data_IF_386613336110
#
_entry.id   IF_386613336110
#
_cell.length_a   1.000
_cell.length_b   1.000
_cell.length_c   1.000
_cell.angle_alpha   90.00
_cell.angle_beta   90.00
_cell.angle_gamma   90.00
#
_symmetry.space_group_name_H-M   'P 1'
#
loop_
_entity.id
_entity.type
_entity.pdbx_description
1 polymer ?
#
# COMPACT_ATOMS: atom_id res chain seq x y z
N UNK A 1 -3.26 28.40 -4.26
CA UNK A 1 -2.07 27.49 -3.36
C UNK A 1 -1.25 28.15 -4.49
N UNK A 2 -0.31 28.73 -3.82
CA UNK A 2 1.05 28.88 -4.47
C UNK A 2 1.96 27.78 -5.17
N UNK A 3 2.26 27.37 -5.82
CA UNK A 3 3.12 26.60 -6.57
C UNK A 3 3.85 26.13 -5.75
N UNK A 4 4.31 26.71 -4.58
CA UNK A 4 5.33 26.17 -3.39
C UNK A 4 5.04 25.52 -3.19
N UNK A 5 3.46 25.57 -2.44
CA UNK A 5 2.93 24.62 -1.33
C UNK A 5 2.41 23.63 -2.09
N UNK A 6 1.84 23.58 -3.31
CA UNK A 6 1.96 22.27 -3.61
C UNK A 6 3.14 21.17 -4.35
N UNK A 7 4.41 21.81 -4.43
CA UNK A 7 5.46 21.21 -4.27
C UNK A 7 5.38 20.35 -3.45
N UNK A 8 5.40 21.37 -1.76
CA UNK A 8 5.99 20.24 -0.68
C UNK A 8 5.23 19.51 0.06
N UNK A 9 4.26 19.85 -0.39
CA UNK A 9 2.73 18.40 -0.06
C UNK A 9 3.10 17.10 -0.84
N UNK A 10 3.39 17.55 -2.30
CA UNK A 10 3.79 16.28 -2.71
C UNK A 10 4.73 15.61 -2.50
N UNK A 11 5.78 16.14 -2.24
CA UNK A 11 7.38 15.68 -2.28
C UNK A 11 7.10 14.44 -0.78
N UNK A 12 6.07 15.63 0.44
CA UNK A 12 5.90 14.97 1.68
C UNK A 12 4.92 13.59 1.67
N UNK A 13 4.32 13.93 0.67
CA UNK A 13 3.68 12.73 0.60
C UNK A 13 4.10 11.08 -0.21
N UNK A 14 4.87 11.97 -1.09
CA UNK A 14 6.26 10.80 -2.21
C UNK A 14 6.85 10.24 -0.74
N UNK A 15 7.30 11.22 -0.08
CA UNK A 15 8.41 10.51 0.80
C UNK A 15 7.47 9.49 2.23
N UNK A 16 6.54 9.74 2.29
CA UNK A 16 5.55 8.92 3.52
C UNK A 16 5.55 7.56 2.83
N UNK A 17 4.94 8.00 1.33
CA UNK A 17 4.52 6.69 0.59
C UNK A 17 5.88 5.32 0.59
N UNK A 18 6.94 6.01 0.11
CA UNK A 18 7.62 5.36 -0.16
C UNK A 18 8.41 4.56 1.50
N UNK A 19 8.72 5.38 2.39
CA UNK A 19 8.52 5.00 4.20
C UNK A 19 7.53 3.69 4.35
N UNK A 20 5.95 4.16 3.77
CA UNK A 20 5.67 3.25 4.42
C UNK A 20 5.38 1.75 3.98
N UNK A 21 5.72 1.81 1.93
CA UNK A 21 6.13 0.96 1.05
C UNK A 21 6.83 -0.15 1.50
N UNK A 22 8.07 0.44 2.22
CA UNK A 22 9.40 -0.58 2.44
C UNK A 22 8.52 -1.23 3.89
N UNK A 23 8.07 -0.61 4.94
CA UNK A 23 7.56 -1.09 6.24
C UNK A 23 6.93 -2.52 5.93
N UNK A 24 5.78 -2.41 5.15
CA UNK A 24 4.73 -3.44 4.69
C UNK A 24 5.53 -3.97 4.03
N UNK A 25 6.24 -3.81 2.71
CA UNK A 25 6.64 -4.99 2.39
C UNK A 25 8.48 -4.72 1.71
N UNK A 26 8.99 -5.11 2.75
CA UNK A 26 10.14 -4.68 2.97
C UNK A 26 11.01 -6.17 2.02
N UNK A 27 12.24 -5.81 1.79
CA UNK A 27 13.09 -7.40 1.38
C UNK A 27 12.78 -8.00 2.26
N UNK A 28 12.83 -9.36 1.51
CA UNK A 28 12.66 -10.51 2.45
C UNK A 28 13.55 -11.72 1.44
N UNK A 29 13.62 -12.86 2.76
CA UNK A 29 14.50 -14.32 1.61
C UNK A 29 13.32 -15.41 1.43
N UNK A 30 12.18 -14.74 1.40
CA UNK A 30 10.96 -16.22 0.87
C UNK A 30 10.67 -15.33 -0.79
N UNK A 31 11.15 -14.76 -1.17
CA UNK A 31 11.29 -14.61 -2.96
C UNK A 31 10.00 -13.93 -2.95
N UNK A 32 9.46 -13.08 -2.26
CA UNK A 32 8.08 -12.74 -2.02
C UNK A 32 8.69 -11.48 -2.90
N UNK A 33 7.94 -10.83 -3.66
CA UNK A 33 7.99 -9.14 -4.55
C UNK A 33 8.21 -8.22 -3.79
N UNK A 34 8.98 -7.39 -2.99
CA UNK A 34 9.47 -6.40 -2.63
C UNK A 34 8.68 -4.85 -2.77
N UNK A 35 8.92 -4.07 -2.15
CA UNK A 35 8.66 -2.37 -2.83
C UNK A 35 9.31 -2.17 -3.87
N UNK A 36 10.69 -2.47 -3.56
CA UNK A 36 11.22 -2.02 -5.25
C UNK A 36 10.98 -2.53 -6.53
N UNK A 37 10.87 -3.99 -6.38
CA UNK A 37 10.41 -4.87 -7.61
C UNK A 37 8.88 -4.64 -8.03
N UNK A 38 7.86 -4.10 -7.07
CA UNK A 38 6.62 -3.56 -7.49
C UNK A 38 6.63 -2.56 -7.86
N UNK A 39 7.66 -1.55 -8.03
CA UNK A 39 7.64 -0.55 -8.10
C UNK A 39 5.94 0.40 -7.11
N UNK A 40 6.06 0.33 -5.92
CA UNK A 40 5.08 0.46 -4.97
C UNK A 40 4.70 1.66 -5.59
N UNK A 41 5.86 2.35 -4.81
CA UNK A 41 5.98 4.12 -4.78
C UNK A 41 5.73 5.29 -6.21
N UNK A 42 5.91 4.40 -7.11
CA UNK A 42 5.52 5.19 -8.62
C UNK A 42 3.82 4.92 -8.90
N UNK A 43 3.55 3.90 -8.84
CA UNK A 43 2.01 2.74 -8.98
C UNK A 43 1.36 3.72 -8.00
N UNK A 44 1.71 3.77 -6.78
CA UNK A 44 0.70 4.36 -5.78
C UNK A 44 0.35 6.05 -6.64
N UNK A 45 1.57 6.71 -6.67
CA UNK A 45 1.41 7.44 -7.00
C UNK A 45 0.38 8.09 -8.63
N UNK A 46 0.80 7.18 -9.30
CA UNK A 46 -0.10 6.82 -10.55
C UNK A 46 -1.48 7.10 -9.98
N UNK A 47 -1.55 6.52 -9.79
CA UNK A 47 -3.49 5.55 -9.44
C UNK A 47 -4.07 7.21 -8.27
N UNK A 48 -2.82 7.76 -7.32
CA UNK A 48 -3.03 9.30 -6.91
C UNK A 48 -3.51 10.03 -7.77
N UNK A 49 -2.88 10.18 -9.25
CA UNK A 49 -3.40 11.13 -10.34
C UNK A 49 -4.29 10.48 -11.16
N UNK A 50 -5.07 9.17 -11.25
CA UNK A 50 -5.92 8.99 -11.90
C UNK A 50 -7.39 9.05 -10.74
N UNK A 51 -6.72 9.19 -9.78
CA UNK A 51 -8.16 9.14 -8.53
C UNK A 51 -8.87 10.96 -8.78
N UNK A 52 -10.13 10.95 -8.32
CA UNK A 52 -11.30 12.33 -8.15
C UNK A 52 -10.52 12.91 -7.31
N UNK A 53 -10.38 14.89 -7.75
CA UNK A 53 -9.56 15.28 -6.53
C UNK A 53 -9.89 15.52 -5.21
N UNK A 54 -11.16 15.63 -4.79
CA UNK A 54 -11.49 15.00 -3.36
C UNK A 54 -10.66 13.56 -2.73
N UNK A 55 -10.85 12.52 -3.26
CA UNK A 55 -10.52 10.89 -3.01
C UNK A 55 -8.79 11.70 -3.08
N UNK A 56 -8.13 12.06 -4.18
CA UNK A 56 -6.82 12.40 -4.21
C UNK A 56 -6.26 12.73 -2.92
N UNK A 57 -7.06 14.33 -2.49
CA UNK A 57 -6.71 14.98 -1.36
C UNK A 57 -6.69 14.06 0.07
N UNK A 58 -7.53 13.21 0.19
CA UNK A 58 -8.00 12.47 1.50
C UNK A 58 -6.73 11.49 1.25
N UNK A 59 -6.07 10.98 0.21
CA UNK A 59 -5.21 10.52 0.50
C UNK A 59 -3.89 10.67 0.60
N UNK A 60 -3.89 11.82 -0.20
CA UNK A 60 -2.53 12.32 0.08
C UNK A 60 -2.44 13.48 1.64
N UNK A 61 -3.54 13.07 2.18
CA UNK A 61 -3.92 13.96 3.97
C UNK A 61 -3.76 12.96 4.54
N UNK A 62 -3.74 11.62 4.38
CA UNK A 62 -3.42 10.27 4.75
C UNK A 62 -1.95 10.37 5.20
N UNK A 63 -1.59 9.62 4.00
CA UNK A 63 0.31 9.86 4.01
C UNK A 63 0.96 11.15 4.51
N UNK A 64 0.80 12.54 4.28
CA UNK A 64 0.74 13.92 4.92
C UNK A 64 0.86 13.49 6.40
N UNK A 65 -0.41 13.32 6.82
CA UNK A 65 -0.74 13.21 8.43
C UNK A 65 0.10 11.67 8.89
N UNK A 66 0.60 11.12 8.68
CA UNK A 66 1.25 10.01 8.72
C UNK A 66 3.04 10.43 9.40
N UNK A 67 3.28 11.04 8.32
CA UNK A 67 4.89 11.71 8.11
C UNK A 67 5.23 12.90 9.20
N UNK A 68 4.29 13.96 9.82
CA UNK A 68 3.78 14.98 10.55
C UNK A 68 3.72 14.72 11.49
N UNK A 69 2.93 13.41 11.82
CA UNK A 69 1.98 13.04 13.37
C UNK A 69 2.21 12.38 14.03
N UNK A 70 3.94 11.47 13.66
CA UNK A 70 4.65 10.46 13.75
C UNK A 70 5.12 10.59 14.98
N UNK A 71 5.30 11.90 15.67
CA UNK A 71 6.35 12.55 16.98
C UNK A 71 5.04 12.80 18.15
N UNK A 72 3.62 13.07 17.67
CA UNK A 72 2.79 13.08 18.48
C UNK A 72 2.54 11.59 18.84
N UNK A 73 2.40 10.97 17.69
CA UNK A 73 1.19 8.99 18.00
C UNK A 73 2.30 8.20 18.25
N UNK A 74 3.81 8.57 18.59
CA UNK A 74 5.00 7.75 18.98
C UNK A 74 5.76 7.96 19.95
N UNK A 75 5.29 9.37 20.61
CA UNK A 75 6.12 10.21 21.18
C UNK A 75 7.62 9.78 21.06
N UNK A 76 8.11 10.37 19.46
CA UNK A 76 9.45 10.00 19.55
C UNK A 76 9.74 10.85 18.23
N UNK A 77 10.92 12.18 18.74
CA UNK A 77 11.08 13.53 18.10
C UNK A 77 11.56 13.27 16.38
N UNK A 78 11.00 12.34 15.33
CA UNK A 78 11.20 12.60 14.30
C UNK A 78 9.99 12.25 13.55
N UNK A 79 10.09 12.57 12.13
CA UNK A 79 8.78 12.15 11.21
C UNK A 79 9.20 10.63 11.11
N UNK A 80 8.21 10.25 10.15
CA UNK A 80 8.01 8.52 10.13
C UNK A 80 9.13 8.26 8.87
N UNK A 81 8.88 8.69 7.91
CA UNK A 81 10.23 8.79 6.94
C UNK A 81 11.88 8.55 7.53
N UNK A 82 12.04 9.47 8.71
CA UNK A 82 13.68 9.21 9.28
C UNK A 82 13.45 8.00 10.42
N UNK A 83 12.36 7.70 10.85
CA UNK A 83 12.48 6.36 11.08
C UNK A 83 13.46 5.01 10.63
N UNK A 84 13.85 4.25 11.68
CA UNK A 84 14.58 3.18 10.79
C UNK A 84 13.33 2.15 10.44
N UNK A 85 13.41 1.29 9.68
CA UNK A 85 12.50 0.55 9.15
C UNK A 85 11.54 -0.60 10.02
N UNK A 86 12.56 -0.60 10.92
CA UNK A 86 12.21 -2.03 11.90
C UNK A 86 11.20 -0.99 12.73
N UNK A 87 11.45 0.11 12.75
CA UNK A 87 10.93 1.35 14.17
C UNK A 87 9.17 1.09 13.32
N UNK A 88 9.33 1.89 11.86
CA UNK A 88 8.33 2.09 11.31
C UNK A 88 7.09 0.60 11.39
N UNK A 89 7.96 -0.68 10.92
CA UNK A 89 6.89 -1.47 10.73
C UNK A 89 6.59 -1.95 11.85
N UNK A 90 6.96 -1.54 13.10
CA UNK A 90 6.58 -1.78 14.37
C UNK A 90 5.49 -0.81 14.61
N UNK A 91 5.60 0.40 14.62
CA UNK A 91 4.60 0.92 14.29
C UNK A 91 3.41 1.38 14.09
N UNK A 92 3.17 1.03 12.57
CA UNK A 92 2.29 0.22 11.85
C UNK A 92 1.53 -1.10 12.76
N UNK A 93 2.13 -2.26 13.28
CA UNK A 93 1.97 -3.12 13.31
C UNK A 93 1.06 -3.06 14.99
N UNK A 94 1.84 -1.89 16.05
CA UNK A 94 1.40 -1.38 16.59
C UNK A 94 -0.19 -1.11 17.05
N UNK A 95 -0.31 0.05 15.94
CA UNK A 95 -1.27 0.91 15.86
C UNK A 95 -2.37 -0.01 15.13
N UNK A 96 -2.52 -1.01 14.66
CA UNK A 96 -3.19 -2.15 14.28
C UNK A 96 -3.50 -3.16 15.05
N UNK A 97 -3.13 -3.25 15.97
CA UNK A 97 -3.09 -3.46 17.31
C UNK A 97 -3.70 -3.01 18.62
N UNK A 98 -3.74 -1.46 18.75
CA UNK A 98 -4.38 -0.71 19.75
C UNK A 98 -5.26 -0.82 19.95
N UNK A 99 -5.64 -0.77 21.28
CA UNK A 99 -7.20 -0.56 21.85
C UNK A 99 -8.32 0.78 21.30
N UNK A 100 -7.46 1.99 21.20
CA UNK A 100 -7.88 3.36 20.66
C UNK A 100 -8.38 3.13 19.17
N UNK A 101 -9.17 2.92 18.40
CA UNK A 101 -10.48 2.34 17.50
C UNK A 101 -9.35 3.55 16.52
N UNK A 102 -8.97 4.67 16.49
CA UNK A 102 -8.11 5.68 15.63
C UNK A 102 -7.08 5.75 15.01
N UNK A 103 -6.50 4.63 15.78
CA UNK A 103 -5.12 4.11 15.44
C UNK A 103 -5.46 3.03 14.45
N UNK A 104 -6.01 2.16 15.21
CA UNK A 104 -6.54 0.85 13.86
C UNK A 104 -7.00 1.21 12.70
N UNK A 105 -8.06 2.66 12.62
CA UNK A 105 -7.98 2.86 11.49
C UNK A 105 -7.47 3.47 10.74
N UNK A 106 -6.10 3.97 11.22
CA UNK A 106 -4.67 4.86 10.43
C UNK A 106 -4.13 3.42 9.92
N UNK A 107 -4.05 2.28 10.44
CA UNK A 107 -3.01 1.77 9.97
C UNK A 107 -3.82 0.24 9.13
N UNK A 108 -4.85 0.35 9.16
CA UNK A 108 -6.04 -0.79 8.51
C UNK A 108 -5.82 -0.21 6.89
N UNK A 109 -6.12 1.80 6.94
CA UNK A 109 -6.52 2.65 6.00
C UNK A 109 -5.10 2.61 5.36
N UNK A 110 -3.88 3.00 5.71
CA UNK A 110 -2.82 3.00 5.00
C UNK A 110 -1.92 1.27 4.39
N UNK A 111 -2.80 0.00 5.47
CA UNK A 111 -2.49 -1.20 4.69
C UNK A 111 -3.06 -1.56 3.69
N UNK A 112 -4.62 -1.00 3.78
CA UNK A 112 -5.55 -1.70 2.67
C UNK A 112 -5.36 -0.82 1.43
N UNK A 113 -4.30 0.30 1.46
CA UNK A 113 -4.34 1.56 0.11
C UNK A 113 -3.17 0.78 -0.72
N UNK A 114 -1.62 0.38 0.57
CA UNK A 114 -0.58 -0.14 -0.03
C UNK A 114 -1.30 -1.90 -0.45
N UNK A 115 -1.54 -2.57 0.01
CA UNK A 115 -2.05 -3.69 0.12
C UNK A 115 -2.64 -3.71 -1.81
N UNK A 116 -3.69 -3.38 -1.95
CA UNK A 116 -4.30 -2.34 -3.33
C UNK A 116 -3.03 -2.60 -4.26
N UNK A 117 -2.43 -1.23 -4.23
CA UNK A 117 -1.70 -1.04 -5.18
C UNK A 117 -0.48 -2.32 -5.47
N UNK A 118 0.08 -3.25 -4.24
CA UNK A 118 0.96 -4.20 -4.53
C UNK A 118 0.62 -5.26 -4.80
N UNK A 119 -1.03 -5.85 -4.73
CA UNK A 119 -1.78 -6.75 -5.37
C UNK A 119 -1.96 -6.16 -6.69
N UNK A 120 -1.98 -4.91 -7.39
CA UNK A 120 -2.00 -5.06 -8.91
C UNK A 120 -0.50 -5.04 -9.35
N UNK A 121 0.41 -5.61 -9.19
CA UNK A 121 1.38 -5.55 -9.24
C UNK A 121 1.64 -7.03 -10.28
N UNK A 122 1.64 -7.23 -11.39
CA UNK A 122 1.74 -8.48 -12.41
C UNK A 122 2.85 -9.70 -11.27
N UNK A 123 4.20 -8.99 -10.63
CA UNK A 123 5.12 -9.94 -10.40
C UNK A 123 4.11 -10.80 -9.06
N UNK A 124 3.52 -9.65 -8.24
CA UNK A 124 2.62 -10.24 -7.39
C UNK A 124 1.47 -11.17 -7.44
N UNK A 125 1.15 -10.88 -8.38
CA UNK A 125 -0.16 -11.98 -9.23
C UNK A 125 0.65 -13.10 -9.50
N UNK A 126 1.51 -13.03 -10.04
CA UNK A 126 2.55 -14.36 -10.52
C UNK A 126 2.42 -15.16 -9.22
N UNK A 127 3.58 -14.43 -8.27
CA UNK A 127 4.00 -15.15 -7.09
C UNK A 127 2.41 -15.76 -6.18
N UNK A 128 1.69 -15.12 -5.97
CA UNK A 128 0.31 -15.75 -5.17
C UNK A 128 -0.37 -16.55 -6.39
N UNK A 129 0.57 -17.63 -7.70
CA UNK A 129 -0.37 -18.05 -8.20
C UNK A 129 -1.79 -17.62 -9.07
N UNK A 130 -1.63 -16.56 -9.27
CA UNK A 130 -2.98 -15.87 -9.76
C UNK A 130 -3.70 -16.66 -11.15
N UNK A 131 -4.58 -17.04 -11.08
CA UNK A 131 -5.27 -17.56 -12.66
C UNK A 131 -6.82 -16.80 -12.72
N UNK A 132 -6.70 -16.82 -14.47
CA UNK A 132 -8.18 -16.07 -14.86
C UNK A 132 -8.80 -17.32 -15.07
N UNK A 133 -10.25 -16.92 -14.87
CA UNK A 133 -11.12 -18.18 -15.03
C UNK A 133 -12.13 -18.36 -16.03
N UNK A 134 -11.91 -17.19 -16.94
CA UNK A 134 -12.31 -16.77 -17.99
C UNK A 134 -11.15 -15.72 -18.90
N UNK A 135 -11.17 -16.16 -20.32
CA UNK A 135 -10.31 -15.43 -21.24
C UNK A 135 -11.01 -13.81 -21.40
N UNK A 136 -10.15 -12.88 -21.12
CA UNK A 136 -10.51 -11.71 -21.77
C UNK A 136 -9.64 -11.09 -22.72
N UNK A 137 -10.23 -10.64 -23.94
CA UNK A 137 -9.40 -10.62 -24.79
C UNK A 137 -8.42 -8.70 -24.18
N UNK A 138 -9.01 -8.22 -23.66
CA UNK A 138 -9.50 -6.79 -23.73
C UNK A 138 -8.40 -6.59 -22.58
N UNK A 139 -7.95 -7.69 -21.29
CA UNK A 139 -7.22 -7.55 -20.43
C UNK A 139 -5.46 -7.20 -20.98
N UNK A 140 -5.02 -6.09 -20.49
CA UNK A 140 -3.85 -6.60 -20.79
C UNK A 140 -2.51 -7.52 -20.41
N UNK A 141 -3.32 -8.01 -18.91
CA UNK A 141 -2.16 -8.53 -18.13
C UNK A 141 -2.56 -10.22 -18.89
N UNK A 142 -1.18 -10.86 -19.08
CA UNK A 142 -1.15 -12.24 -19.72
C UNK A 142 -0.97 -13.14 -18.65
N UNK A 143 -2.36 -13.49 -18.23
CA UNK A 143 -2.00 -14.61 -16.97
C UNK A 143 -2.65 -16.02 -17.33
N UNK A 144 -2.19 -17.54 -16.71
CA UNK A 144 -2.47 -18.35 -17.04
C UNK A 144 -4.29 -18.70 -16.95
N UNK A 145 -5.27 -19.32 -18.01
CA UNK A 145 -6.42 -19.07 -17.77
C UNK A 145 -6.64 -20.75 -17.35
N UNK A 146 -7.25 -20.84 -16.38
CA UNK A 146 -7.75 -21.76 -15.68
C UNK A 146 -9.76 -21.82 -15.73
N UNK A 147 -10.20 -22.95 -17.11
CA UNK A 147 -11.42 -22.52 -16.83
C UNK A 147 -12.33 -23.50 -16.33
N UNK A 148 -11.60 -24.43 -15.38
CA UNK A 148 -12.23 -25.65 -14.43
C UNK A 148 -11.72 -25.31 -13.08
N UNK A 149 -11.37 -24.41 -12.48
CA UNK A 149 -10.65 -23.51 -11.09
C UNK A 149 -12.00 -23.85 -10.22
N UNK A 150 -12.99 -23.51 -10.94
CA UNK A 150 -13.79 -23.24 -10.02
C UNK A 150 -15.11 -24.70 -9.68
N UNK A 151 -14.82 -25.58 -10.62
CA UNK A 151 -15.59 -27.18 -10.46
C UNK A 151 -14.37 -27.91 -9.25
N UNK A 152 -13.28 -27.45 -9.07
CA UNK A 152 -12.11 -28.35 -7.71
C UNK A 152 -12.44 -27.20 -6.93
N UNK A 153 -12.86 -26.25 -6.10
CA UNK A 153 -13.42 -25.69 -5.33
C UNK A 153 -14.19 -26.77 -4.38
N UNK A 154 -13.95 -27.10 -3.36
CA UNK A 154 -15.23 -27.86 -2.27
C UNK A 154 -16.16 -27.30 -2.08
N UNK A 155 -17.40 -27.89 -2.16
CA UNK A 155 -18.60 -27.65 -1.75
C UNK A 155 -18.75 -27.18 -0.77
N UNK A 156 -18.70 -26.25 0.13
CA UNK A 156 -18.74 -25.78 1.69
C UNK A 156 -20.30 -26.34 1.60
N UNK A 157 -20.88 -27.27 1.85
CA UNK A 157 -22.44 -27.21 2.12
C UNK A 157 -22.64 -26.37 3.58
N UNK A 158 -23.25 -25.31 3.57
CA UNK A 158 -23.82 -24.61 5.00
C UNK A 158 -24.56 -25.15 5.82
#
# INVERSE_FOLDING_TARGET
MAAGEASYWLTTTTTSIGAVSEALFPKNSIGAPDFEETELVSRTLEYLDELPPAQRRLLMALFIFLELATPLLALYPARYSRLSVERRTALVQGWRRHWFQPFGWLGDALKATMTMMYMSHPSVIRHVEGYKTCERPTDPLNFPVDKDALKRLPVVSS
#
